data_IF_123057872151
#
_entry.id   IF_123057872151
#
_cell.length_a   1.000
_cell.length_b   1.000
_cell.length_c   1.000
_cell.angle_alpha   90.00
_cell.angle_beta   90.00
_cell.angle_gamma   90.00
#
_symmetry.space_group_name_H-M   'P 1'
#
loop_
_entity.id
_entity.type
_entity.pdbx_description
1 polymer ?
#
# COMPACT_ATOMS: atom_id res chain seq x y z
N UNK A 1 21.82 17.85 9.72
CA UNK A 1 20.83 16.64 9.59
C UNK A 1 21.49 15.58 10.00
N UNK A 2 22.18 14.56 10.32
CA UNK A 2 22.70 13.44 10.04
C UNK A 2 21.42 12.77 10.07
N UNK A 3 21.02 11.68 8.84
CA UNK A 3 19.64 11.05 8.64
C UNK A 3 19.61 10.03 9.22
N UNK A 4 18.14 9.54 9.55
CA UNK A 4 17.39 8.36 10.38
C UNK A 4 18.24 7.35 9.98
N UNK A 5 17.97 7.16 8.67
CA UNK A 5 19.15 6.04 7.86
C UNK A 5 19.95 5.70 8.75
N UNK A 6 21.22 6.16 9.26
CA UNK A 6 22.63 5.67 10.04
C UNK A 6 22.07 5.50 11.21
N UNK A 7 21.36 6.16 11.79
CA UNK A 7 21.01 5.68 13.23
C UNK A 7 19.88 4.11 13.34
N UNK A 8 19.64 3.71 12.35
CA UNK A 8 18.47 2.36 11.87
C UNK A 8 19.49 1.38 11.25
N UNK A 9 20.84 1.58 10.66
CA UNK A 9 21.80 1.36 10.45
C UNK A 9 22.47 0.54 11.53
N UNK A 10 22.88 1.66 12.47
CA UNK A 10 23.81 0.85 13.97
C UNK A 10 22.45 0.38 14.87
N UNK A 11 21.36 0.25 14.84
CA UNK A 11 20.47 -0.29 15.37
C UNK A 11 20.34 -1.64 15.44
N UNK A 12 20.51 -2.36 13.93
CA UNK A 12 21.07 -3.38 13.48
C UNK A 12 21.76 -4.28 14.05
N UNK A 13 22.82 -3.59 15.12
CA UNK A 13 24.37 -4.51 15.30
C UNK A 13 24.06 -4.74 16.77
N UNK A 14 22.55 -4.40 17.46
CA UNK A 14 22.57 -4.74 18.76
C UNK A 14 21.68 -5.90 19.12
N UNK A 15 21.54 -6.60 17.73
CA UNK A 15 20.97 -8.72 18.33
C UNK A 15 22.18 -9.26 19.15
N UNK A 16 21.38 -9.92 20.34
CA UNK A 16 22.23 -10.95 20.57
C UNK A 16 23.30 -11.84 19.83
N UNK A 17 24.49 -11.65 19.45
CA UNK A 17 25.25 -12.75 19.10
C UNK A 17 25.20 -14.36 20.18
N UNK A 18 24.64 -14.43 21.01
CA UNK A 18 24.51 -15.82 21.47
C UNK A 18 23.47 -16.73 21.44
N UNK A 19 23.94 -17.57 20.80
CA UNK A 19 23.05 -18.46 20.47
C UNK A 19 21.80 -18.92 20.71
N UNK A 20 21.80 -19.06 22.75
CA UNK A 20 20.50 -18.88 23.00
C UNK A 20 19.34 -17.74 23.03
N UNK A 21 19.97 -16.54 22.26
CA UNK A 21 18.41 -15.59 22.25
C UNK A 21 18.45 -15.54 20.95
N UNK A 22 19.02 -16.13 19.70
CA UNK A 22 18.58 -15.97 18.46
C UNK A 22 17.06 -17.12 18.39
N UNK A 23 16.59 -17.50 18.92
CA UNK A 23 14.63 -17.39 19.00
C UNK A 23 14.29 -16.69 19.30
N UNK A 24 14.43 -15.90 20.34
CA UNK A 24 13.67 -15.33 20.72
C UNK A 24 13.88 -13.33 19.81
N UNK A 25 14.97 -13.00 19.35
CA UNK A 25 15.39 -11.89 18.22
C UNK A 25 14.47 -12.44 16.80
N UNK A 26 15.05 -13.61 16.62
CA UNK A 26 13.90 -13.95 15.35
C UNK A 26 12.51 -13.71 15.45
N UNK A 27 12.15 -14.37 16.63
CA UNK A 27 10.36 -14.23 17.05
C UNK A 27 10.13 -12.28 17.21
N UNK A 28 10.81 -11.63 17.77
CA UNK A 28 10.50 -10.41 17.79
C UNK A 28 10.86 -9.70 16.25
N UNK A 29 12.01 -9.94 15.75
CA UNK A 29 11.78 -9.64 14.52
C UNK A 29 10.31 -9.84 13.42
N UNK A 30 10.42 -11.25 12.97
CA UNK A 30 9.36 -11.35 12.49
C UNK A 30 7.43 -11.12 13.24
N UNK A 31 7.69 -10.81 14.11
CA UNK A 31 6.42 -9.92 14.77
C UNK A 31 6.21 -8.74 14.47
N UNK A 32 7.70 -8.00 14.42
CA UNK A 32 7.51 -6.66 14.58
C UNK A 32 7.48 -6.62 12.88
N UNK A 33 7.58 -7.19 11.84
CA UNK A 33 7.19 -6.83 10.28
C UNK A 33 5.89 -7.76 9.69
N UNK A 34 5.29 -8.51 10.68
CA UNK A 34 3.91 -9.07 10.87
C UNK A 34 2.68 -7.51 11.37
N UNK A 35 3.68 -6.79 11.92
CA UNK A 35 2.54 -5.70 12.05
C UNK A 35 2.81 -4.59 11.22
N UNK A 36 4.15 -4.59 10.26
CA UNK A 36 4.12 -3.40 9.72
C UNK A 36 3.75 -4.08 8.58
N UNK A 37 3.58 -5.29 7.98
CA UNK A 37 3.04 -5.44 7.37
C UNK A 37 1.18 -5.53 7.10
N UNK A 38 0.61 -5.83 8.50
CA UNK A 38 -0.92 -5.30 9.14
C UNK A 38 -1.03 -3.86 8.58
N UNK A 39 -0.26 -3.04 9.06
CA UNK A 39 0.14 -1.47 8.85
C UNK A 39 -0.49 -0.54 7.31
N UNK A 40 0.40 -1.50 6.97
CA UNK A 40 0.57 -1.21 5.34
C UNK A 40 -0.68 -1.73 4.42
N UNK A 41 -1.52 -2.59 4.75
CA UNK A 41 -2.61 -3.40 4.52
C UNK A 41 -3.81 -2.17 4.64
N UNK A 42 -3.45 -1.80 5.77
CA UNK A 42 -4.87 -0.91 6.76
C UNK A 42 -4.60 0.25 6.05
N UNK A 43 -2.99 0.75 5.68
CA UNK A 43 -3.42 2.27 4.95
C UNK A 43 -3.78 1.95 3.05
N UNK A 44 -3.18 1.16 2.30
CA UNK A 44 -3.68 0.77 1.33
C UNK A 44 -5.16 0.45 0.85
N UNK A 45 -6.04 -0.12 1.92
CA UNK A 45 -7.76 0.00 2.45
C UNK A 45 -8.30 1.25 2.47
N UNK A 46 -7.94 2.48 3.56
CA UNK A 46 -8.04 3.64 3.96
C UNK A 46 -7.71 4.65 2.25
N UNK A 47 -6.82 4.25 1.76
CA UNK A 47 -6.44 5.02 0.19
C UNK A 47 -7.67 4.92 -0.70
N UNK A 48 -7.95 3.56 -0.99
CA UNK A 48 -8.90 2.96 -1.27
C UNK A 48 -10.56 3.47 -0.88
N UNK A 49 -10.80 3.38 0.28
CA UNK A 49 -11.62 3.77 1.32
C UNK A 49 -12.03 5.60 0.15
N UNK A 50 -10.85 6.32 0.25
CA UNK A 50 -11.21 7.75 0.24
C UNK A 50 -11.19 7.77 -1.37
N UNK A 51 -10.68 6.74 -2.28
CA UNK A 51 -11.13 6.40 -3.94
C UNK A 51 -11.87 6.27 -3.92
N UNK A 52 -12.76 5.70 -3.42
CA UNK A 52 -14.73 5.07 -3.18
C UNK A 52 -15.32 6.52 -2.59
N UNK A 53 -15.01 7.17 -1.70
CA UNK A 53 -15.48 8.23 -1.54
C UNK A 53 -15.71 9.61 -3.14
N UNK A 54 -14.54 9.48 -3.22
CA UNK A 54 -14.36 10.38 -4.70
C UNK A 54 -15.62 10.04 -5.91
N UNK A 55 -15.68 8.61 -5.94
CA UNK A 55 -15.88 8.34 -7.20
C UNK A 55 -17.83 8.09 -6.90
N UNK A 56 -18.02 8.36 -5.73
CA UNK A 56 -19.51 7.99 -4.33
C UNK A 56 -19.88 6.88 -4.70
N UNK A 57 -19.16 5.94 -4.43
CA UNK A 57 -19.37 4.40 -4.47
C UNK A 57 -19.22 3.69 -2.90
N UNK A 58 -18.54 4.71 -1.69
CA UNK A 58 -18.45 4.57 -0.49
C UNK A 58 -20.10 3.71 0.01
N UNK A 59 -19.78 3.18 0.97
CA UNK A 59 -20.68 2.52 1.76
C UNK A 59 -21.66 1.61 1.15
N UNK A 60 -20.96 0.84 0.16
CA UNK A 60 -21.55 0.08 -1.01
C UNK A 60 -20.91 -1.06 -1.18
N UNK A 61 -21.27 -2.25 -0.38
CA UNK A 61 -20.37 -3.87 -0.66
C UNK A 61 -20.37 -3.76 -2.06
N UNK A 62 -18.72 -4.10 -2.39
CA UNK A 62 -17.68 -4.52 -3.47
C UNK A 62 -18.78 -5.84 -4.14
N UNK A 63 -19.17 -6.74 -3.51
CA UNK A 63 -19.67 -8.17 -3.78
C UNK A 63 -20.81 -8.17 -4.04
N UNK A 64 -21.70 -7.65 -3.06
CA UNK A 64 -23.24 -8.03 -3.14
C UNK A 64 -24.01 -6.62 -3.77
N UNK A 65 -23.02 -5.70 -3.97
CA UNK A 65 -24.02 -3.98 -3.80
C UNK A 65 -24.74 -3.86 -3.09
N UNK A 66 -24.83 -4.09 -2.16
CA UNK A 66 -25.98 -4.04 -0.87
C UNK A 66 -24.71 -2.91 0.07
N UNK A 67 -26.12 -1.60 0.42
CA UNK A 67 -25.35 -0.91 1.10
C UNK A 67 -25.01 -1.98 2.75
N UNK A 68 -23.87 -1.40 2.88
CA UNK A 68 -23.00 -1.27 4.46
C UNK A 68 -23.44 -0.63 5.39
N UNK A 69 -23.64 -1.63 6.52
CA UNK A 69 -24.26 -0.61 7.61
C UNK A 69 -23.43 0.35 8.05
N UNK A 70 -24.59 1.58 8.60
CA UNK A 70 -23.72 2.83 8.89
C UNK A 70 -22.76 2.20 10.33
N UNK A 71 -23.43 1.83 11.57
CA UNK A 71 -22.46 1.21 12.53
C UNK A 71 -21.22 0.56 12.67
N UNK A 72 -21.00 -0.16 11.43
CA UNK A 72 -19.64 -0.98 11.02
C UNK A 72 -18.97 0.34 10.16
N UNK A 73 -19.38 1.21 9.33
CA UNK A 73 -18.47 2.24 8.70
C UNK A 73 -18.04 3.54 10.27
N UNK A 74 -18.93 3.57 11.30
CA UNK A 74 -18.42 4.30 12.21
C UNK A 74 -17.17 3.49 13.06
N UNK A 75 -17.30 2.28 13.13
CA UNK A 75 -15.83 1.57 13.63
C UNK A 75 -15.28 1.39 12.71
N UNK A 76 -14.79 0.95 11.66
CA UNK A 76 -14.18 0.53 10.28
C UNK A 76 -14.74 1.51 9.27
N UNK A 77 -14.04 2.59 9.09
CA UNK A 77 -14.29 3.56 8.28
C UNK A 77 -13.72 3.00 6.76
N UNK A 78 -13.39 1.98 6.23
CA UNK A 78 -12.18 1.83 5.34
C UNK A 78 -13.10 0.00 5.10
N UNK A 79 -14.20 -0.09 5.85
CA UNK A 79 -14.97 -1.66 5.52
C UNK A 79 -15.05 -1.76 3.81
N UNK A 80 -14.94 -2.81 2.85
CA UNK A 80 -15.37 -2.78 1.53
C UNK A 80 -16.16 -3.88 1.37
N UNK A 81 -16.90 -4.70 2.69
CA UNK A 81 -18.03 -5.75 2.66
C UNK A 81 -18.65 -5.83 3.67
N UNK A 82 -20.41 -5.69 3.36
CA UNK A 82 -20.90 -5.82 4.65
C UNK A 82 -20.24 -7.38 5.76
N UNK A 83 -21.11 -7.45 6.60
CA UNK A 83 -20.78 -9.37 7.68
C UNK A 83 -20.56 -10.02 7.10
N UNK A 84 -21.81 -10.27 6.11
CA UNK A 84 -22.30 -12.11 5.82
C UNK A 84 -21.46 -12.08 4.42
N UNK A 85 -20.72 -10.94 3.88
CA UNK A 85 -20.36 -10.95 2.49
C UNK A 85 -18.38 -11.00 2.95
N UNK A 86 -17.96 -10.81 4.01
CA UNK A 86 -17.11 -10.70 4.44
C UNK A 86 -16.67 -12.34 5.50
N UNK A 87 -17.98 -12.87 5.80
CA UNK A 87 -17.90 -14.35 6.20
C UNK A 87 -17.65 -15.27 5.57
N UNK A 88 -18.42 -15.02 4.66
CA UNK A 88 -18.36 -15.74 3.16
C UNK A 88 -16.88 -16.04 2.25
N UNK A 89 -16.86 -14.67 2.39
CA UNK A 89 -14.79 -14.47 1.59
C UNK A 89 -13.78 -15.34 3.08
N UNK A 90 -14.32 -15.40 4.02
CA UNK A 90 -13.20 -15.81 4.77
C UNK A 90 -13.75 -17.34 5.18
N UNK A 91 -14.65 -17.68 4.65
CA UNK A 91 -14.94 -19.27 4.65
C UNK A 91 -14.50 -19.88 3.60
N UNK A 92 -14.54 -18.94 2.11
CA UNK A 92 -14.25 -19.99 1.09
C UNK A 92 -12.55 -19.79 1.01
N UNK A 93 -12.14 -19.12 1.99
CA UNK A 93 -10.28 -19.23 2.24
C UNK A 93 -10.06 -17.90 0.96
N UNK A 94 -10.61 -17.25 0.72
CA UNK A 94 -10.22 -16.63 -0.64
C UNK A 94 -9.53 -15.12 -0.03
N UNK A 95 -9.73 -15.39 1.44
CA UNK A 95 -8.79 -14.11 2.46
C UNK A 95 -7.64 -14.31 2.43
N UNK A 96 -7.11 -15.45 1.74
CA UNK A 96 -5.52 -15.62 2.23
C UNK A 96 -4.56 -15.32 1.41
N UNK A 97 -4.13 -14.40 2.04
CA UNK A 97 -3.04 -12.88 1.29
C UNK A 97 -3.21 -13.20 0.36
N UNK A 98 -3.88 -11.39 -0.59
CA UNK A 98 -3.10 -11.39 -1.42
C UNK A 98 -1.70 -10.64 -0.72
N UNK A 99 -0.80 -11.12 -0.80
CA UNK A 99 0.75 -11.04 -0.89
C UNK A 99 0.50 -10.29 -2.09
N UNK A 100 1.02 -8.71 -1.12
CA UNK A 100 0.84 -7.41 -2.06
C UNK A 100 2.35 -7.79 -3.43
N UNK A 101 1.87 -8.09 -4.24
CA UNK A 101 2.40 -8.25 -5.40
C UNK A 101 2.30 -6.47 -6.12
N UNK A 102 3.53 -6.20 -6.06
CA UNK A 102 3.67 -4.78 -6.97
C UNK A 102 3.37 -3.92 -5.93
N UNK A 103 3.85 -3.40 -4.40
CA UNK A 103 3.90 -2.31 -4.22
C UNK A 103 5.64 -1.27 -4.01
N UNK A 104 5.15 -0.53 -5.10
CA UNK A 104 6.82 -0.26 -5.53
C UNK A 104 7.67 0.16 -4.63
N UNK A 105 8.84 0.06 -4.16
CA UNK A 105 9.39 0.84 -3.72
C UNK A 105 9.40 1.57 -3.41
N UNK A 106 9.61 2.76 -2.57
CA UNK A 106 9.63 3.76 -2.31
C UNK A 106 10.88 5.19 -3.05
N UNK A 107 11.68 4.19 -3.92
CA UNK A 107 12.33 4.98 -4.34
C UNK A 107 12.40 4.70 -6.32
N UNK A 108 10.92 4.45 -6.65
CA UNK A 108 10.15 4.71 -7.69
C UNK A 108 9.58 5.84 -8.46
N UNK A 109 10.00 7.10 -7.46
CA UNK A 109 9.91 7.98 -7.92
C UNK A 109 10.78 9.04 -8.11
N UNK A 110 11.70 8.77 -8.81
CA UNK A 110 12.82 9.68 -9.51
C UNK A 110 12.68 9.38 -11.11
N UNK A 111 12.11 8.83 -11.95
CA UNK A 111 12.31 9.14 -13.08
C UNK A 111 10.99 9.37 -13.80
N UNK A 112 10.67 10.82 -13.74
CA UNK A 112 9.18 11.51 -14.71
C UNK A 112 10.70 12.29 -15.56
N UNK A 113 10.94 11.60 -16.64
CA UNK A 113 11.61 12.45 -17.60
C UNK A 113 10.76 13.91 -17.89
N UNK A 114 11.09 15.32 -17.55
CA UNK A 114 10.12 16.02 -17.69
C UNK A 114 10.68 16.72 -19.26
N UNK A 115 10.51 15.88 -20.35
CA UNK A 115 10.22 17.21 -21.68
C UNK A 115 9.73 18.38 -21.90
N UNK A 116 11.23 18.86 -22.14
CA UNK A 116 10.97 20.41 -22.27
C UNK A 116 11.07 20.55 -23.63
N UNK A 117 9.68 21.17 -24.27
CA UNK A 117 9.44 21.71 -24.98
C UNK A 117 10.13 22.87 -25.92
N UNK A 118 11.00 23.22 -26.56
CA UNK A 118 11.79 24.21 -27.27
C UNK A 118 10.90 24.17 -28.07
N UNK A 119 10.04 25.68 -28.85
CA UNK A 119 9.63 25.81 -30.04
C UNK A 119 10.57 27.24 -30.60
N UNK A 120 11.15 26.48 -31.80
CA UNK A 120 11.91 28.04 -32.82
C UNK A 120 10.99 27.73 -33.87
N UNK A 121 10.43 28.77 -34.23
CA UNK A 121 9.71 29.06 -35.50
C UNK A 121 10.30 29.22 -37.14
N UNK A 122 10.06 28.74 -37.88
CA UNK A 122 9.82 28.60 -39.13
C UNK A 122 10.82 29.17 -40.27
N UNK A 123 11.51 28.62 -41.21
CA UNK A 123 11.16 29.61 -42.75
C UNK A 123 11.38 28.38 -43.47
N UNK A 124 10.87 28.53 -44.89
CA UNK A 124 10.09 27.43 -46.02
C UNK A 124 10.46 27.50 -47.44
N UNK A 125 9.98 26.25 -47.29
CA UNK A 125 9.63 25.79 -48.94
C UNK A 125 11.04 25.27 -50.11
N UNK A 126 11.04 24.24 -50.64
CA UNK A 126 10.96 24.02 -51.93
C UNK A 126 10.54 22.67 -51.99
N UNK A 127 9.98 22.06 -53.53
CA UNK A 127 9.52 20.80 -54.01
C UNK A 127 10.87 19.51 -54.76
N UNK A 128 9.95 18.84 -54.36
CA UNK A 128 10.09 17.72 -55.37
C UNK A 128 11.41 17.73 -56.57
N UNK A 129 12.00 16.34 -56.24
CA UNK A 129 11.86 15.57 -57.27
C UNK A 129 12.18 14.12 -57.17
#
# INVERSE_FOLDING_TARGET
MQGRAKESAEEINNFSLHMADAGTDNFDRDFALSLLSSDQDALYEIDEALKRIERGTYGVCEITGKPIPKARLDAIPWARFTVEAQTQLERDGALRHKRLANLGTVDAVSTLEVEEEVEEEEKPAKDKE
#
